data_IF_650141422509
#
_entry.id   IF_650141422509
#
_cell.length_a   1.000
_cell.length_b   1.000
_cell.length_c   1.000
_cell.angle_alpha   90.00
_cell.angle_beta   90.00
_cell.angle_gamma   90.00
#
_symmetry.space_group_name_H-M   'P 1'
#
loop_
_entity.id
_entity.type
_entity.pdbx_description
1 polymer ?
#
# COMPACT_ATOMS: atom_id res chain seq x y z
N UNK A 1 -12.27 -61.64 25.64
CA UNK A 1 -13.18 -60.50 25.03
C UNK A 1 -12.86 -59.24 24.82
N UNK A 2 -13.73 -58.60 24.08
CA UNK A 2 -13.04 -56.99 23.60
C UNK A 2 -13.92 -55.62 23.46
N UNK A 3 -13.51 -54.72 22.68
CA UNK A 3 -14.19 -53.45 22.38
C UNK A 3 -13.89 -52.47 24.02
N UNK A 4 -13.47 -51.36 23.77
CA UNK A 4 -13.26 -50.60 22.19
C UNK A 4 -12.82 -48.73 22.69
N UNK A 5 -11.95 -48.59 21.99
CA UNK A 5 -11.94 -46.78 21.38
C UNK A 5 -12.73 -45.82 22.90
N UNK A 6 -11.97 -44.45 22.54
CA UNK A 6 -12.11 -43.35 22.88
C UNK A 6 -11.35 -42.52 23.65
N UNK A 7 -10.44 -41.37 23.53
CA UNK A 7 -10.19 -40.58 22.50
C UNK A 7 -9.41 -39.72 22.64
N UNK A 8 -8.63 -39.43 22.18
CA UNK A 8 -8.73 -37.77 20.66
C UNK A 8 -8.71 -36.62 22.19
N UNK A 9 -7.44 -35.99 22.86
CA UNK A 9 -7.70 -34.85 22.25
C UNK A 9 -5.70 -34.43 22.83
N UNK A 10 -5.17 -34.00 21.57
CA UNK A 10 -3.67 -33.77 21.81
C UNK A 10 -4.21 -32.06 22.45
N UNK A 11 -3.34 -31.64 23.42
CA UNK A 11 -3.59 -29.96 23.21
C UNK A 11 -3.24 -29.42 21.77
N UNK A 12 -4.13 -28.92 21.25
CA UNK A 12 -4.19 -27.90 20.13
C UNK A 12 -3.70 -26.57 20.89
N UNK A 13 -2.13 -26.72 20.80
CA UNK A 13 -1.67 -25.45 20.78
C UNK A 13 -1.88 -24.54 19.31
N UNK A 14 -2.49 -23.34 20.24
CA UNK A 14 -2.85 -22.09 19.30
C UNK A 14 -1.40 -21.67 18.10
N UNK A 15 -1.85 -21.98 16.93
CA UNK A 15 -1.16 -22.04 15.30
C UNK A 15 -1.60 -20.66 15.44
N UNK A 16 -1.00 -19.36 16.16
CA UNK A 16 -1.64 -18.07 15.93
C UNK A 16 -0.39 -17.15 16.54
N UNK A 17 0.76 -17.33 16.87
CA UNK A 17 1.59 -16.32 16.68
C UNK A 17 3.03 -16.36 15.63
N UNK A 18 3.42 -16.93 14.75
CA UNK A 18 4.23 -17.13 13.91
C UNK A 18 4.79 -16.28 12.64
N UNK A 19 3.69 -15.51 12.24
CA UNK A 19 3.17 -14.74 11.15
C UNK A 19 3.88 -13.21 12.23
N UNK A 20 4.70 -12.78 13.11
CA UNK A 20 4.67 -11.52 13.76
C UNK A 20 6.20 -11.61 13.51
N UNK A 21 7.51 -11.83 12.80
CA UNK A 21 8.45 -12.02 12.42
C UNK A 21 9.46 -11.60 11.32
N UNK A 22 8.57 -11.31 10.51
CA UNK A 22 9.37 -11.16 8.99
C UNK A 22 9.03 -9.39 8.82
N UNK A 23 8.27 -8.86 9.30
CA UNK A 23 7.30 -7.10 9.34
C UNK A 23 8.21 -6.40 9.87
N UNK A 24 9.80 -6.17 10.36
CA UNK A 24 10.09 -5.69 11.20
C UNK A 24 11.66 -5.37 10.88
N UNK A 25 12.12 -6.54 9.46
CA UNK A 25 13.46 -6.08 8.69
C UNK A 25 14.00 -5.21 7.60
N UNK A 26 12.53 -4.30 7.43
CA UNK A 26 13.17 -3.35 6.02
C UNK A 26 13.19 -1.86 6.25
N UNK A 27 12.74 -1.59 7.85
CA UNK A 27 13.04 -0.03 8.34
C UNK A 27 14.94 0.04 8.53
N UNK A 28 15.56 0.15 7.80
CA UNK A 28 16.72 0.43 7.67
C UNK A 28 16.59 1.86 6.92
N UNK A 29 15.63 2.92 7.56
CA UNK A 29 15.46 3.90 6.95
C UNK A 29 17.03 4.84 7.23
N UNK A 30 18.06 4.65 6.04
CA UNK A 30 18.83 5.49 5.82
C UNK A 30 18.93 6.98 6.02
N UNK A 31 19.03 7.83 6.78
CA UNK A 31 18.84 9.03 6.55
C UNK A 31 19.38 9.76 5.81
N UNK A 32 20.54 9.13 4.68
CA UNK A 32 20.78 9.92 3.05
C UNK A 32 19.73 9.96 2.19
N UNK A 33 19.14 8.91 1.94
CA UNK A 33 18.33 8.48 1.03
C UNK A 33 17.04 9.65 0.37
N UNK A 34 17.56 10.44 -0.55
CA UNK A 34 16.76 11.40 -0.88
C UNK A 34 15.75 11.46 -1.62
N UNK A 35 14.42 12.15 -1.84
CA UNK A 35 12.63 11.90 -2.39
C UNK A 35 12.43 10.87 -3.09
N UNK A 36 13.50 11.05 -3.89
CA UNK A 36 13.26 9.89 -5.49
C UNK A 36 13.46 8.43 -4.57
N UNK A 37 14.07 7.99 -3.34
CA UNK A 37 14.32 6.68 -3.53
C UNK A 37 13.44 6.32 -2.42
N UNK A 38 12.73 7.53 -1.73
CA UNK A 38 11.32 6.76 -0.82
C UNK A 38 10.83 7.02 -1.46
N UNK A 39 10.26 7.14 -3.15
CA UNK A 39 8.95 6.73 -3.39
C UNK A 39 9.98 5.60 -4.40
N UNK A 40 10.57 5.34 -4.67
CA UNK A 40 10.85 4.24 -5.28
C UNK A 40 10.87 2.50 -4.42
N UNK A 41 10.71 2.97 -3.09
CA UNK A 41 10.57 1.92 -2.07
C UNK A 41 9.17 2.14 -1.55
N UNK A 42 8.29 3.01 -2.33
CA UNK A 42 6.56 2.91 -1.95
C UNK A 42 6.06 2.18 -3.19
N UNK A 43 6.86 1.79 -4.44
CA UNK A 43 6.38 1.58 -5.61
C UNK A 43 6.71 -0.27 -5.44
N UNK A 44 7.75 -1.14 -4.68
CA UNK A 44 7.70 -2.10 -4.19
C UNK A 44 6.58 -2.66 -3.54
N UNK A 45 5.98 -2.32 -2.06
CA UNK A 45 5.09 -2.73 -1.69
C UNK A 45 3.34 -2.77 -2.35
N UNK A 46 3.68 -1.82 -3.00
CA UNK A 46 2.15 -1.42 -3.87
C UNK A 46 2.28 -3.02 -5.28
N UNK A 47 3.13 -3.47 -5.60
CA UNK A 47 3.56 -4.14 -6.91
C UNK A 47 3.13 -5.39 -6.05
N UNK A 48 3.61 -5.66 -4.84
CA UNK A 48 3.23 -7.11 -4.32
C UNK A 48 1.64 -6.74 -3.71
N UNK A 49 0.84 -5.47 -3.42
CA UNK A 49 -0.13 -5.64 -2.80
C UNK A 49 -0.30 -5.01 -1.42
N UNK A 50 0.90 -4.80 -1.13
CA UNK A 50 0.86 -4.40 0.36
C UNK A 50 0.91 -2.99 0.58
N UNK A 51 -0.63 -2.78 0.06
CA UNK A 51 -1.33 -1.16 0.27
C UNK A 51 -1.02 -0.01 0.92
N UNK A 52 -1.26 -1.09 2.42
CA UNK A 52 -0.84 0.03 3.78
C UNK A 52 0.73 0.28 4.25
N UNK A 53 1.45 -0.25 3.39
CA UNK A 53 2.75 0.12 3.66
C UNK A 53 3.29 0.95 2.73
N UNK A 54 2.81 0.89 1.34
CA UNK A 54 3.37 1.64 0.44
C UNK A 54 2.53 3.21 1.55
N UNK A 55 1.30 3.33 1.18
CA UNK A 55 0.98 4.32 2.04
C UNK A 55 1.59 4.81 3.39
N UNK A 56 2.06 4.41 4.40
CA UNK A 56 2.68 4.46 5.02
C UNK A 56 4.39 5.43 4.64
N UNK A 57 4.72 4.76 3.63
CA UNK A 57 5.86 5.55 3.16
C UNK A 57 5.38 7.14 2.27
N UNK A 58 4.87 6.66 1.30
CA UNK A 58 3.94 7.72 0.91
C UNK A 58 3.72 9.18 1.78
N UNK A 59 2.90 8.90 2.85
CA UNK A 59 2.74 9.74 3.99
C UNK A 59 3.93 10.19 4.67
N UNK A 60 5.25 9.40 5.11
CA UNK A 60 6.16 9.96 5.16
C UNK A 60 6.57 10.50 4.28
N UNK A 61 6.78 10.69 3.61
CA UNK A 61 7.72 11.38 2.26
C UNK A 61 7.27 12.67 2.50
N UNK A 62 5.23 12.61 1.90
CA UNK A 62 4.48 13.69 2.18
C UNK A 62 4.94 14.69 3.37
N UNK A 63 5.18 14.70 4.30
CA UNK A 63 5.40 15.29 5.46
C UNK A 63 7.29 15.79 5.88
N UNK A 64 8.07 14.91 5.15
CA UNK A 64 9.81 15.37 4.88
C UNK A 64 9.73 16.12 4.07
N UNK A 65 8.94 16.39 2.72
CA UNK A 65 8.96 16.52 1.23
C UNK A 65 7.68 17.37 0.65
N UNK A 66 6.82 18.12 1.43
CA UNK A 66 5.67 18.79 1.18
C UNK A 66 5.55 19.67 -0.59
N UNK A 67 6.79 19.56 -0.49
CA UNK A 67 7.06 20.86 -1.89
C UNK A 67 7.98 20.20 -3.51
N UNK A 68 8.35 18.86 -3.09
CA UNK A 68 9.34 18.25 -3.99
C UNK A 68 8.76 18.18 -5.20
N UNK A 69 9.30 18.48 -6.27
CA UNK A 69 8.97 17.92 -7.59
C UNK A 69 8.26 16.61 -7.78
N UNK A 70 8.63 15.63 -6.93
CA UNK A 70 7.96 14.57 -7.15
C UNK A 70 6.67 14.56 -5.99
N UNK A 71 5.92 15.52 -5.85
CA UNK A 71 4.61 15.57 -5.17
C UNK A 71 3.53 14.85 -6.10
N UNK A 72 3.90 15.14 -7.40
CA UNK A 72 2.33 14.75 -8.32
C UNK A 72 2.85 13.12 -8.21
N UNK A 73 3.75 12.86 -8.35
CA UNK A 73 3.95 11.04 -8.44
C UNK A 73 4.07 10.56 -7.20
N UNK A 74 3.72 11.08 -5.71
CA UNK A 74 3.36 10.63 -4.93
C UNK A 74 2.14 10.67 -4.53
N UNK A 75 1.13 11.50 -5.23
CA UNK A 75 -0.03 11.91 -5.12
C UNK A 75 -0.25 10.77 -6.32
N UNK A 76 0.09 10.55 -7.37
CA UNK A 76 -0.03 9.09 -8.05
C UNK A 76 -0.16 8.05 -6.89
N UNK A 77 0.62 7.70 -6.72
CA UNK A 77 0.98 6.70 -5.74
C UNK A 77 0.40 6.59 -5.09
N UNK A 78 -0.40 7.30 -4.27
CA UNK A 78 -1.37 7.05 -2.97
C UNK A 78 -2.77 6.86 -4.01
N UNK A 79 -3.02 7.85 -4.96
CA UNK A 79 -3.92 7.19 -5.52
C UNK A 79 -4.26 5.74 -5.75
N UNK A 80 -3.52 5.24 -6.36
CA UNK A 80 -3.33 3.80 -7.20
C UNK A 80 -2.99 2.69 -5.88
N UNK A 81 -2.51 3.07 -5.27
CA UNK A 81 -2.84 2.12 -3.87
C UNK A 81 -4.02 2.38 -3.30
N UNK A 82 -4.79 3.46 -2.95
CA UNK A 82 -6.64 3.63 -2.70
C UNK A 82 -6.98 2.80 -3.90
N UNK A 83 -6.71 3.01 -5.17
CA UNK A 83 -7.41 2.43 -6.00
C UNK A 83 -7.65 0.82 -5.70
N UNK A 84 -6.60 0.51 -5.66
CA UNK A 84 -6.14 -1.33 -5.93
C UNK A 84 -6.70 -2.05 -4.29
N UNK A 85 -6.97 -1.48 -3.19
CA UNK A 85 -7.90 -1.35 -2.45
C UNK A 85 -9.44 -2.15 -1.81
N UNK A 86 -9.94 -2.36 -3.79
CA UNK A 86 -10.89 -2.22 -4.20
C UNK A 86 -12.07 -2.34 -3.31
N UNK A 87 -12.00 -1.52 -1.93
CA UNK A 87 -13.27 -1.16 -1.58
C UNK A 87 -13.67 0.00 -0.96
N UNK A 88 -13.28 1.25 -1.52
CA UNK A 88 -13.34 2.47 -1.27
C UNK A 88 -14.34 3.27 -2.28
N UNK A 89 -15.48 3.38 -1.45
CA UNK A 89 -16.14 4.31 -2.00
C UNK A 89 -15.25 5.84 -2.49
N UNK A 90 -15.69 6.46 -3.40
CA UNK A 90 -14.41 7.85 -3.38
C UNK A 90 -13.38 8.07 -4.23
N UNK A 91 -13.06 6.54 -5.05
CA UNK A 91 -11.58 6.82 -5.53
C UNK A 91 -12.30 7.74 -6.71
N UNK A 92 -13.26 8.09 -7.39
CA UNK A 92 -13.32 9.34 -8.48
C UNK A 92 -13.50 10.32 -7.58
N UNK A 93 -13.79 10.60 -6.87
CA UNK A 93 -13.64 11.98 -6.11
C UNK A 93 -12.11 12.13 -5.93
N UNK A 94 -11.26 11.12 -5.93
CA UNK A 94 -10.29 11.38 -5.50
C UNK A 94 -9.34 11.52 -6.63
N UNK A 95 -10.14 10.91 -7.91
CA UNK A 95 -9.30 10.97 -9.25
C UNK A 95 -9.72 12.21 -9.72
N UNK A 96 -10.87 12.94 -9.50
CA UNK A 96 -11.40 14.26 -9.72
C UNK A 96 -10.54 15.76 -9.21
N UNK A 97 -9.85 15.32 -7.71
CA UNK A 97 -9.10 15.91 -7.27
C UNK A 97 -8.14 16.18 -7.66
N UNK A 98 -7.24 14.55 -8.05
CA UNK A 98 -6.03 14.45 -8.68
C UNK A 98 -6.06 15.52 -9.65
N UNK A 99 -6.80 14.95 -11.12
CA UNK A 99 -7.21 15.71 -12.33
C UNK A 99 -6.93 17.36 -12.37
N UNK A 100 -7.72 18.08 -10.91
CA UNK A 100 -7.80 19.24 -10.73
C UNK A 100 -6.38 20.08 -10.63
N UNK A 101 -5.95 18.98 -9.67
CA UNK A 101 -4.16 19.88 -9.26
C UNK A 101 -3.88 19.19 -10.41
N UNK A 102 -3.28 18.57 -11.27
CA UNK A 102 -2.73 18.06 -12.12
C UNK A 102 -3.43 17.78 -14.08
N UNK A 103 -4.20 18.64 -14.86
CA UNK A 103 -4.72 18.45 -15.66
C UNK A 103 -4.21 17.90 -16.34
N UNK A 104 -2.95 18.42 -17.18
CA UNK A 104 -1.83 18.08 -17.40
C UNK A 104 -0.56 17.63 -17.24
N UNK A 105 -0.35 17.08 -15.78
CA UNK A 105 0.50 15.91 -15.57
C UNK A 105 0.50 14.55 -16.43
N UNK A 106 1.96 14.46 -16.18
CA UNK A 106 2.10 12.95 -16.42
C UNK A 106 1.54 11.83 -16.30
N UNK A 107 1.16 11.83 -15.23
CA UNK A 107 0.02 10.99 -14.76
C UNK A 107 -1.27 10.94 -14.66
N UNK A 108 -1.94 11.71 -15.33
CA UNK A 108 -3.28 12.31 -15.52
C UNK A 108 -3.93 11.70 -16.29
N UNK A 109 -3.02 11.01 -17.63
CA UNK A 109 -3.75 9.89 -18.78
C UNK A 109 -4.14 8.29 -17.80
N UNK A 110 -3.07 8.02 -17.01
CA UNK A 110 -3.48 6.84 -16.12
C UNK A 110 -4.33 6.96 -15.07
N UNK A 111 -4.60 7.87 -14.30
CA UNK A 111 -5.65 8.21 -13.87
C UNK A 111 -7.17 8.06 -14.12
N UNK A 112 -7.75 8.82 -15.84
CA UNK A 112 -8.30 9.12 -16.53
C UNK A 112 -8.53 7.81 -16.89
N UNK A 113 -7.94 6.25 -17.24
CA UNK A 113 -7.79 5.34 -17.38
C UNK A 113 -8.37 4.32 -16.72
N UNK A 114 -7.86 4.89 -15.06
CA UNK A 114 -7.97 4.17 -13.92
C UNK A 114 -9.38 4.21 -13.33
N UNK A 115 -9.85 5.76 -13.52
CA UNK A 115 -11.19 5.83 -13.43
C UNK A 115 -12.45 5.22 -14.41
N UNK A 116 -12.26 5.75 -15.65
CA UNK A 116 -12.72 5.20 -16.65
C UNK A 116 -13.16 3.38 -17.15
N UNK A 117 -11.86 2.64 -16.25
CA UNK A 117 -12.13 1.23 -16.17
C UNK A 117 -13.25 0.59 -15.13
N UNK A 118 -13.70 1.32 -14.33
CA UNK A 118 -14.54 1.08 -13.37
C UNK A 118 -16.54 1.58 -13.27
N UNK A 119 -16.54 2.27 -14.30
CA UNK A 119 -17.32 2.48 -15.02
C UNK A 119 -18.12 0.99 -15.90
#
# INVERSE_FOLDING_TARGET
MPLASDDDVAPIEPVTARVALAHASVVSADPGDGGPAALERARQPLASGETALSLAVLRDHARRFPRSDLAEERDYLTFRARARDATRVGVEREADRFLQHYPDGIYSPHVRSMRSARE
#
